data_IF_704722661293
#
_entry.id   IF_704722661293
#
_cell.length_a   1.000
_cell.length_b   1.000
_cell.length_c   1.000
_cell.angle_alpha   90.00
_cell.angle_beta   90.00
_cell.angle_gamma   90.00
#
_symmetry.space_group_name_H-M   'P 1'
#
loop_
_entity.id
_entity.type
_entity.pdbx_description
1 polymer ?
#
# COMPACT_ATOMS: atom_id res chain seq x y z
N UNK A 1 -1.74 -9.25 -0.45
CA UNK A 1 -1.61 -8.78 -2.12
C UNK A 1 -1.13 -7.52 -1.81
N UNK A 2 -0.54 -6.94 -2.54
CA UNK A 2 -0.32 -5.32 -2.57
C UNK A 2 -0.93 -4.59 -3.55
N UNK A 3 -2.13 -3.84 -3.47
CA UNK A 3 -2.70 -3.07 -4.81
C UNK A 3 -1.39 -2.22 -5.23
N UNK A 4 -1.30 -1.90 -6.43
CA UNK A 4 -0.55 -0.62 -6.95
C UNK A 4 -1.75 0.48 -7.34
N UNK A 5 -1.18 1.69 -8.43
CA UNK A 5 -1.86 2.71 -9.12
C UNK A 5 -1.48 3.95 -8.04
N UNK A 6 -2.22 4.63 -8.62
CA UNK A 6 -3.00 5.77 -7.88
C UNK A 6 -4.33 5.45 -6.94
N UNK A 7 -4.18 6.63 -5.68
CA UNK A 7 -4.93 6.17 -4.47
C UNK A 7 -4.66 6.79 -3.41
N UNK A 8 -5.64 6.55 -1.84
CA UNK A 8 -5.31 7.04 -0.78
C UNK A 8 -4.65 5.80 -0.14
N UNK A 9 -3.38 6.30 0.37
CA UNK A 9 -2.43 4.73 1.49
C UNK A 9 -2.37 5.39 2.54
N UNK A 10 -1.89 4.51 3.13
CA UNK A 10 -1.14 4.19 4.37
C UNK A 10 -0.63 3.83 4.55
N UNK A 11 1.04 4.39 5.06
CA UNK A 11 2.55 4.08 5.22
C UNK A 11 2.75 3.78 6.65
N UNK A 12 3.12 2.84 7.59
CA UNK A 12 4.19 2.89 8.33
C UNK A 12 5.13 2.29 8.16
N UNK A 13 6.28 2.96 8.26
CA UNK A 13 7.74 2.97 8.39
C UNK A 13 8.14 2.76 9.78
N UNK A 14 9.32 1.98 10.03
CA UNK A 14 10.27 1.98 11.37
C UNK A 14 11.45 2.41 10.77
N UNK A 15 12.56 2.64 11.65
CA UNK A 15 13.74 2.70 11.64
C UNK A 15 14.57 1.68 11.11
N UNK A 16 15.76 1.31 10.34
CA UNK A 16 16.40 0.19 9.87
C UNK A 16 16.75 -0.39 11.23
N UNK A 17 17.32 -1.54 11.54
CA UNK A 17 18.00 -2.32 12.53
C UNK A 17 17.40 -2.17 13.97
N UNK A 18 15.99 -1.23 14.23
CA UNK A 18 15.53 -0.59 15.24
C UNK A 18 16.13 0.33 15.91
N UNK A 19 17.02 1.11 14.61
CA UNK A 19 17.89 2.67 15.17
C UNK A 19 16.22 3.87 14.91
N UNK A 20 16.60 4.58 16.26
CA UNK A 20 15.96 6.04 16.27
C UNK A 20 16.02 6.68 14.42
N UNK A 21 15.16 6.97 14.19
CA UNK A 21 14.50 7.86 12.89
C UNK A 21 14.95 9.08 13.66
N UNK A 22 15.02 9.49 14.18
CA UNK A 22 14.86 10.91 14.35
C UNK A 22 15.73 11.25 16.14
N UNK A 23 16.34 11.78 16.42
CA UNK A 23 17.34 12.00 17.37
C UNK A 23 17.50 13.88 17.73
N UNK A 24 16.99 14.59 16.75
CA UNK A 24 16.59 15.98 16.99
C UNK A 24 15.40 16.51 16.55
N UNK A 25 14.39 17.57 17.16
CA UNK A 25 13.79 18.58 16.52
C UNK A 25 13.96 18.78 14.90
N UNK A 26 15.36 18.94 14.87
CA UNK A 26 15.19 19.84 13.43
C UNK A 26 14.96 18.63 12.23
N UNK A 27 15.50 16.93 12.64
CA UNK A 27 15.39 16.25 11.68
C UNK A 27 14.28 15.86 11.47
N UNK A 28 12.87 16.35 12.39
CA UNK A 28 11.28 15.92 12.09
C UNK A 28 10.86 17.02 11.12
N UNK A 29 11.28 18.03 11.52
CA UNK A 29 11.00 19.66 10.61
C UNK A 29 11.66 19.11 9.17
N UNK A 30 12.73 18.78 9.17
CA UNK A 30 12.76 18.95 7.83
C UNK A 30 12.33 17.69 6.97
N UNK A 31 12.04 16.08 7.73
CA UNK A 31 11.42 15.48 7.30
C UNK A 31 9.71 15.66 7.42
N UNK A 32 9.51 16.16 7.81
CA UNK A 32 8.24 16.90 7.26
C UNK A 32 8.05 17.95 6.28
N UNK A 33 8.91 18.66 6.04
CA UNK A 33 9.41 19.78 4.79
C UNK A 33 9.60 19.09 3.48
N UNK A 34 10.21 18.05 3.36
CA UNK A 34 10.54 16.83 2.71
C UNK A 34 8.92 15.71 2.40
N UNK A 35 8.27 15.66 3.15
CA UNK A 35 7.35 14.59 2.80
C UNK A 35 6.04 15.49 2.63
N UNK A 36 6.05 16.83 2.20
CA UNK A 36 4.93 17.71 2.23
C UNK A 36 5.12 18.52 0.62
N UNK A 37 6.66 18.10 0.23
CA UNK A 37 6.34 18.49 -1.18
C UNK A 37 7.25 17.34 -2.05
N UNK A 38 6.65 15.97 -1.76
CA UNK A 38 7.17 15.06 -2.81
C UNK A 38 5.74 14.90 -3.39
N UNK A 39 6.85 15.11 -4.54
CA UNK A 39 6.02 14.73 -6.25
C UNK A 39 4.74 13.65 -6.08
N UNK A 40 3.87 14.31 -6.93
CA UNK A 40 2.51 13.53 -6.94
C UNK A 40 1.91 12.90 -5.79
N UNK A 41 2.13 13.77 -4.94
CA UNK A 41 1.43 13.17 -3.78
C UNK A 41 1.17 14.22 -3.03
N UNK A 42 0.03 14.02 -1.92
CA UNK A 42 -0.65 15.71 -1.05
C UNK A 42 -0.59 14.22 0.10
N UNK A 43 -0.18 15.14 0.95
CA UNK A 43 -0.61 14.58 2.59
C UNK A 43 -1.41 15.10 3.34
N UNK A 44 -2.26 13.99 3.85
CA UNK A 44 -3.72 13.94 4.32
C UNK A 44 -3.04 13.95 5.62
N UNK A 45 -2.50 13.06 6.27
CA UNK A 45 -2.42 12.99 7.78
C UNK A 45 -0.76 12.66 8.02
N UNK A 46 -0.18 12.79 9.53
CA UNK A 46 1.09 11.91 9.49
C UNK A 46 0.74 12.22 11.22
N UNK A 47 2.05 11.20 12.08
CA UNK A 47 2.19 11.01 12.86
C UNK A 47 3.96 11.23 13.24
N UNK A 48 5.16 11.11 13.85
CA UNK A 48 5.96 10.87 13.52
C UNK A 48 6.31 10.55 15.24
N UNK A 49 7.29 9.49 15.61
CA UNK A 49 8.33 9.36 17.00
C UNK A 49 9.31 8.80 16.77
N UNK A 50 10.39 8.69 17.56
CA UNK A 50 11.67 8.49 17.11
C UNK A 50 12.09 7.44 16.22
N UNK A 51 10.99 6.40 16.49
CA UNK A 51 11.30 5.34 16.06
C UNK A 51 10.50 4.76 14.77
N UNK A 52 9.45 5.62 14.12
CA UNK A 52 8.71 5.37 13.67
C UNK A 52 8.13 6.20 12.79
N UNK A 53 7.56 6.43 11.37
CA UNK A 53 7.03 7.48 10.60
C UNK A 53 5.84 6.68 10.15
N UNK A 54 4.09 7.22 10.07
CA UNK A 54 3.24 7.01 9.79
C UNK A 54 2.42 7.87 8.98
N UNK A 55 2.10 8.06 7.76
CA UNK A 55 1.58 8.60 6.74
C UNK A 55 0.21 8.29 5.88
N UNK A 56 -0.43 9.15 5.81
CA UNK A 56 -1.63 8.85 4.95
C UNK A 56 -1.36 10.03 3.54
N UNK A 57 -1.32 9.26 2.59
CA UNK A 57 -0.84 10.34 1.63
C UNK A 57 -1.92 10.03 0.40
N UNK A 58 -2.24 11.08 -0.37
CA UNK A 58 -2.94 10.97 -1.55
C UNK A 58 -1.96 10.86 -2.72
N UNK A 59 -1.48 9.32 -3.33
CA UNK A 59 -0.87 9.15 -4.31
C UNK A 59 -1.88 9.30 -5.69
N UNK A 60 -0.90 10.01 -6.67
CA UNK A 60 -0.91 10.47 -8.17
C UNK A 60 -0.68 9.32 -8.98
N UNK A 61 0.43 8.74 -8.73
CA UNK A 61 1.27 7.46 -9.10
C UNK A 61 1.72 6.38 -8.00
N UNK A 62 2.02 5.25 -9.24
CA UNK A 62 2.40 4.32 -8.06
C UNK A 62 2.97 4.65 -6.57
N UNK A 63 2.56 3.97 -5.40
CA UNK A 63 3.08 3.84 -3.97
C UNK A 63 4.17 3.57 -3.73
N UNK A 64 4.91 2.46 -4.72
CA UNK A 64 6.32 1.81 -4.81
C UNK A 64 7.11 2.78 -5.02
N UNK A 65 7.05 3.97 -6.35
CA UNK A 65 8.12 5.26 -6.18
C UNK A 65 7.61 6.07 -5.72
N UNK A 66 6.82 6.20 -4.62
CA UNK A 66 6.25 7.55 -3.75
C UNK A 66 7.58 6.99 -2.42
N UNK A 67 7.29 5.56 -1.70
CA UNK A 67 8.11 5.12 -1.30
C UNK A 67 9.66 4.70 -1.39
N UNK A 68 10.10 4.71 -2.41
CA UNK A 68 11.36 5.38 -2.88
C UNK A 68 11.44 6.65 -2.76
N UNK A 69 10.75 7.83 -3.02
CA UNK A 69 11.13 8.75 -2.79
C UNK A 69 11.33 9.57 -1.83
N UNK A 70 10.55 8.69 -0.57
CA UNK A 70 10.17 8.97 1.00
C UNK A 70 11.97 7.97 1.45
N UNK A 71 12.05 7.02 1.32
CA UNK A 71 13.37 6.37 1.32
C UNK A 71 14.65 7.63 1.05
N UNK A 72 14.44 7.90 -0.17
CA UNK A 72 15.78 8.91 -0.45
C UNK A 72 15.17 10.42 -0.09
N UNK A 73 14.03 10.52 0.81
CA UNK A 73 14.06 12.18 1.66
C UNK A 73 14.71 11.68 3.02
N UNK A 74 14.45 10.35 3.51
CA UNK A 74 15.06 10.36 4.49
C UNK A 74 16.56 9.99 4.72
N UNK A 75 17.21 9.41 4.12
CA UNK A 75 18.75 9.27 3.53
C UNK A 75 19.73 10.54 3.42
N UNK A 76 18.63 11.50 2.45
CA UNK A 76 19.54 12.73 2.26
C UNK A 76 19.14 13.56 3.59
N UNK A 77 17.77 13.39 4.80
CA UNK A 77 18.13 13.92 5.95
C UNK A 77 19.55 13.81 6.25
N UNK A 78 19.21 12.16 6.77
CA UNK A 78 20.47 12.13 7.51
C UNK A 78 21.78 12.45 7.18
N UNK A 79 22.04 12.56 6.00
CA UNK A 79 23.18 12.59 5.08
C UNK A 79 23.79 14.29 5.69
N UNK A 80 22.63 15.00 5.45
CA UNK A 80 22.76 16.66 5.54
C UNK A 80 22.65 16.90 7.13
N UNK A 81 22.26 15.72 8.33
CA UNK A 81 22.49 16.01 9.87
C UNK A 81 23.66 15.97 9.55
N UNK A 82 24.23 14.69 9.47
CA UNK A 82 24.88 14.03 10.39
C UNK A 82 26.38 13.91 9.29
N UNK A 83 26.49 14.18 8.40
CA UNK A 83 27.37 14.29 7.12
C UNK A 83 27.56 12.32 7.10
N UNK A 84 26.69 11.85 7.15
CA UNK A 84 27.23 10.32 7.05
C UNK A 84 25.84 9.42 6.18
N UNK A 85 26.18 8.83 4.88
CA UNK A 85 25.23 8.20 4.43
C UNK A 85 24.71 7.13 5.32
N UNK A 86 23.59 6.66 5.51
CA UNK A 86 23.23 5.19 5.91
C UNK A 86 21.61 5.05 5.57
N UNK A 87 21.23 3.87 5.68
CA UNK A 87 19.71 3.63 5.19
C UNK A 87 18.88 3.85 6.26
N UNK A 88 18.08 4.76 6.58
CA UNK A 88 17.68 5.43 7.76
C UNK A 88 16.06 4.42 7.95
N UNK A 89 15.37 3.79 6.90
CA UNK A 89 14.11 3.35 7.16
C UNK A 89 14.38 1.91 6.82
N UNK A 90 13.74 1.22 7.54
CA UNK A 90 13.54 -0.74 7.19
C UNK A 90 13.50 -0.89 5.81
N UNK A 91 13.56 -1.43 5.17
CA UNK A 91 13.24 -2.31 3.99
C UNK A 91 11.72 -2.88 4.25
N UNK A 92 11.24 -3.08 5.00
CA UNK A 92 9.92 -3.95 5.56
C UNK A 92 8.96 -2.55 6.07
N UNK A 93 8.12 -2.10 5.42
CA UNK A 93 7.36 -1.57 5.69
C UNK A 93 5.50 -1.80 5.30
N UNK A 94 5.09 -1.43 6.28
CA UNK A 94 3.02 -1.55 5.89
C UNK A 94 3.13 -0.33 5.19
N UNK A 95 1.83 -1.03 4.00
CA UNK A 95 1.35 -0.17 2.95
C UNK A 95 -0.09 -0.50 2.99
N UNK A 96 -1.17 -0.20 3.38
CA UNK A 96 -2.36 0.07 3.34
C UNK A 96 -2.96 0.81 2.24
N UNK A 97 -3.72 0.19 0.92
CA UNK A 97 -4.90 0.85 0.03
C UNK A 97 -5.65 1.28 1.23
N UNK A 98 -6.12 2.75 1.07
CA UNK A 98 -7.57 3.36 1.64
C UNK A 98 -8.69 3.90 0.88
N UNK A 99 -9.91 2.97 0.92
CA UNK A 99 -11.19 3.01 0.61
C UNK A 99 -11.80 4.69 1.44
N UNK A 100 -11.50 5.82 0.93
CA UNK A 100 -11.57 7.16 1.26
C UNK A 100 -12.92 6.99 2.23
N UNK A 101 -13.98 6.87 0.86
CA UNK A 101 -15.12 7.56 1.73
C UNK A 101 -15.67 6.59 2.90
N UNK A 102 -14.98 5.32 3.52
CA UNK A 102 -15.35 4.78 4.50
C UNK A 102 -14.42 4.62 5.24
N UNK A 103 -13.34 4.84 5.27
CA UNK A 103 -11.72 4.37 6.46
C UNK A 103 -11.21 5.67 6.50
N UNK A 104 -11.00 6.93 5.54
CA UNK A 104 -10.16 7.75 5.42
C UNK A 104 -10.27 8.28 7.01
N UNK A 105 -11.63 8.81 7.44
CA UNK A 105 -12.03 9.57 8.47
C UNK A 105 -11.89 8.33 9.91
N UNK A 106 -11.74 7.40 9.78
CA UNK A 106 -11.74 6.61 11.30
C UNK A 106 -9.90 6.42 11.39
N UNK A 107 -9.73 6.39 10.17
CA UNK A 107 -7.94 6.14 10.03
C UNK A 107 -7.25 7.36 10.44
N UNK A 108 -7.73 8.61 10.56
CA UNK A 108 -7.01 9.68 10.39
C UNK A 108 -7.18 9.88 11.96
N UNK A 109 -8.67 9.83 12.60
CA UNK A 109 -8.73 9.99 14.01
C UNK A 109 -8.05 8.68 14.61
N UNK A 110 -8.24 7.46 14.67
CA UNK A 110 -6.87 6.82 15.07
C UNK A 110 -5.49 6.73 14.90
N UNK A 111 -4.99 7.54 14.02
CA UNK A 111 -3.47 8.00 13.97
C UNK A 111 -3.02 8.82 14.75
N UNK A 112 -4.10 10.06 14.78
CA UNK A 112 -3.71 11.04 15.45
C UNK A 112 -4.05 10.76 17.16
N UNK A 113 -4.76 9.64 17.08
CA UNK A 113 -4.92 9.03 18.98
C UNK A 113 -3.78 8.58 19.19
N UNK A 114 -2.93 7.81 18.25
CA UNK A 114 -1.65 6.72 18.60
C UNK A 114 -0.91 7.46 19.95
N UNK A 115 -0.71 8.54 20.08
CA UNK A 115 0.29 9.00 21.32
C UNK A 115 -0.37 9.14 22.22
N UNK A 116 -1.58 9.47 22.76
CA UNK A 116 -2.79 9.55 23.90
C UNK A 116 -2.43 7.42 23.94
N UNK A 117 -2.83 7.00 23.24
CA UNK A 117 -3.01 5.24 23.16
C UNK A 117 -1.47 4.65 23.21
N UNK A 118 -0.55 5.22 23.15
CA UNK A 118 0.78 4.72 22.88
C UNK A 118 1.50 5.14 24.62
N UNK A 119 1.14 6.03 25.23
CA UNK A 119 1.10 6.44 26.72
C UNK A 119 2.61 7.27 26.52
N UNK A 120 2.37 8.38 25.25
CA UNK A 120 3.78 9.37 25.25
C UNK A 120 3.07 10.72 25.82
N UNK A 121 1.24 10.59 25.55
CA UNK A 121 1.31 12.06 26.27
C UNK A 121 -0.34 11.66 26.95
N UNK A 122 -1.07 12.46 27.50
CA UNK A 122 -1.90 12.61 28.52
C UNK A 122 -3.06 12.91 27.29
N UNK A 123 -2.94 13.74 26.51
CA UNK A 123 -4.01 14.33 25.59
C UNK A 123 -3.04 14.37 23.79
N UNK A 124 -3.40 13.66 22.69
CA UNK A 124 -3.38 13.82 21.92
C UNK A 124 -3.03 15.43 21.03
N UNK A 125 -3.75 16.13 21.31
CA UNK A 125 -3.08 17.83 21.30
C UNK A 125 -1.73 18.30 21.60
N UNK A 126 -1.46 17.16 22.65
CA UNK A 126 -0.15 17.85 22.86
C UNK A 126 1.50 17.17 22.28
N UNK A 127 0.64 15.92 21.69
CA UNK A 127 1.72 15.48 20.72
C UNK A 127 2.24 16.47 19.93
N UNK A 128 3.88 17.20 19.74
CA UNK A 128 3.54 17.86 18.10
C UNK A 128 4.57 17.45 17.36
N UNK A 129 4.72 16.46 17.25
CA UNK A 129 4.71 15.20 15.86
C UNK A 129 3.72 14.73 15.52
N UNK A 130 2.35 15.45 15.32
CA UNK A 130 1.28 15.27 14.55
C UNK A 130 0.33 16.23 14.03
N UNK A 131 0.06 15.84 12.79
CA UNK A 131 -1.28 16.54 11.94
C UNK A 131 -2.25 16.66 12.60
N UNK A 132 -2.33 16.08 13.78
CA UNK A 132 -3.92 16.44 14.89
C UNK A 132 -3.87 18.21 15.06
N UNK A 133 -2.92 18.89 15.10
CA UNK A 133 -3.26 20.33 15.20
C UNK A 133 -3.77 20.88 13.74
N UNK A 134 -3.16 20.52 13.30
CA UNK A 134 -4.10 21.40 12.15
C UNK A 134 -5.52 21.11 11.42
N UNK A 135 -5.94 20.07 11.94
CA UNK A 135 -7.12 19.30 11.54
C UNK A 135 -8.10 20.73 12.69
N UNK A 136 -7.40 20.89 14.01
CA UNK A 136 -7.91 22.30 14.48
C UNK A 136 -7.86 23.25 14.23
N UNK A 137 -6.78 23.59 13.52
CA UNK A 137 -6.98 25.26 13.00
C UNK A 137 -7.64 25.57 11.70
N UNK A 138 -8.80 26.78 12.14
CA UNK A 138 -9.15 27.00 11.07
C UNK A 138 -9.01 27.49 9.88
N UNK A 139 -7.33 27.31 9.28
CA UNK A 139 -6.74 27.76 8.15
C UNK A 139 -5.73 26.86 8.27
N UNK A 140 -5.57 25.70 7.96
CA UNK A 140 -4.00 24.86 7.86
C UNK A 140 -3.43 25.14 6.61
N UNK A 141 -2.07 25.11 6.67
CA UNK A 141 -1.17 25.15 6.06
C UNK A 141 -1.50 24.84 4.24
N UNK A 142 -1.47 25.19 3.41
CA UNK A 142 -1.79 24.77 2.27
C UNK A 142 -0.83 23.28 1.80
N UNK A 143 0.24 22.98 2.53
CA UNK A 143 1.00 21.48 2.41
C UNK A 143 -0.21 20.46 2.41
N UNK A 144 -1.10 20.59 3.38
CA UNK A 144 -1.29 19.12 4.15
C UNK A 144 -2.97 19.75 3.41
N UNK A 145 -3.85 18.28 3.06
CA UNK A 145 -5.36 18.09 3.03
C UNK A 145 -5.90 17.75 4.38
N UNK A 146 -6.90 18.71 4.70
CA UNK A 146 -7.51 18.45 6.10
C UNK A 146 -8.64 18.44 5.62
N UNK A 147 -9.31 18.93 4.66
CA UNK A 147 -10.36 19.46 3.82
C UNK A 147 -11.05 18.20 3.71
N UNK A 148 -10.45 16.76 2.95
CA UNK A 148 -10.67 15.45 2.55
C UNK A 148 -11.34 15.09 3.34
N UNK A 149 -10.65 14.77 4.55
CA UNK A 149 -11.14 13.85 6.02
C UNK A 149 -12.37 14.70 6.65
N UNK A 150 -12.05 16.20 7.03
CA UNK A 150 -13.12 16.81 7.65
C UNK A 150 -14.39 16.84 6.91
N UNK A 151 -14.34 16.64 5.27
CA UNK A 151 -15.70 16.54 4.71
C UNK A 151 -16.83 15.50 4.98
N UNK A 152 -15.91 14.23 5.27
CA UNK A 152 -16.11 13.64 5.56
C UNK A 152 -16.73 13.24 7.45
N UNK A 153 -16.47 13.73 8.06
CA UNK A 153 -17.08 13.98 8.92
C UNK A 153 -18.12 14.60 9.76
N UNK A 154 -18.13 15.89 8.84
CA UNK A 154 -19.05 17.01 9.46
C UNK A 154 -20.17 17.82 7.50
N UNK A 155 -20.93 17.44 7.90
CA UNK A 155 -21.65 18.08 6.16
C UNK A 155 -21.45 19.68 6.11
N UNK A 156 -21.19 20.46 7.42
CA UNK A 156 -21.58 21.60 7.21
C UNK A 156 -19.97 22.25 7.90
N UNK A 157 -19.56 23.33 6.73
CA UNK A 157 -18.28 23.87 6.67
C UNK A 157 -17.83 24.77 7.86
N UNK A 158 -18.52 24.96 8.94
CA UNK A 158 -18.67 26.30 9.84
C UNK A 158 -18.30 25.33 11.04
N UNK A 159 -18.18 24.15 11.26
CA UNK A 159 -17.81 24.06 12.92
C UNK A 159 -17.17 22.89 12.82
N UNK A 160 -16.25 22.33 11.44
CA UNK A 160 -15.56 20.92 10.58
C UNK A 160 -14.72 20.89 12.20
N UNK A 161 -14.01 21.88 12.38
CA UNK A 161 -12.84 21.63 13.57
C UNK A 161 -12.95 21.57 15.25
N UNK A 162 -14.21 21.96 14.95
CA UNK A 162 -14.96 22.05 16.45
C UNK A 162 -15.16 20.58 16.34
N UNK A 163 -16.21 19.78 15.54
CA UNK A 163 -16.68 18.57 15.48
C UNK A 163 -15.67 17.70 15.76
N UNK A 164 -14.83 17.67 14.91
CA UNK A 164 -13.30 17.06 15.22
C UNK A 164 -13.04 17.09 16.36
N UNK A 165 -12.79 18.17 16.77
CA UNK A 165 -12.56 18.24 18.26
C UNK A 165 -13.27 17.52 19.29
N UNK A 166 -14.43 17.74 18.73
CA UNK A 166 -15.62 16.57 19.40
C UNK A 166 -14.82 15.23 19.68
N UNK A 167 -15.19 14.44 18.71
CA UNK A 167 -14.93 13.23 18.22
C UNK A 167 -13.62 12.72 18.95
N UNK A 168 -12.46 13.39 18.93
CA UNK A 168 -11.16 13.08 19.08
C UNK A 168 -11.30 13.36 20.73
N UNK A 169 -11.96 13.70 21.56
CA UNK A 169 -12.72 13.59 23.09
C UNK A 169 -13.15 12.15 23.17
N UNK A 170 -13.62 11.71 22.19
CA UNK A 170 -14.48 10.40 22.52
C UNK A 170 -13.46 9.12 22.48
N UNK A 171 -13.94 8.20 23.40
CA UNK A 171 -13.44 7.03 22.86
C UNK A 171 -12.84 6.50 21.51
N UNK A 172 -11.94 6.25 21.06
CA UNK A 172 -11.68 5.90 19.53
C UNK A 172 -12.58 4.36 19.83
N UNK A 173 -13.81 4.04 18.71
CA UNK A 173 -14.83 2.87 18.60
C UNK A 173 -13.68 1.83 18.15
N UNK A 174 -14.05 0.95 17.35
CA UNK A 174 -13.76 -0.54 17.04
C UNK A 174 -12.09 0.05 15.91
N UNK A 175 -11.12 -0.27 16.77
CA UNK A 175 -9.88 -0.27 16.27
C UNK A 175 -9.62 -0.88 14.49
N UNK A 176 -8.90 -0.03 13.77
CA UNK A 176 -8.39 -0.57 12.59
C UNK A 176 -7.22 -1.21 12.62
N UNK A 177 -7.30 -2.56 12.22
CA UNK A 177 -6.00 -3.47 11.73
C UNK A 177 -5.08 -2.64 10.86
N UNK A 178 -4.39 -1.97 11.47
CA UNK A 178 -3.22 -1.07 10.57
C UNK A 178 -1.73 -2.09 10.54
N UNK A 179 -1.86 -3.20 10.38
CA UNK A 179 -0.77 -4.41 10.11
C UNK A 179 -1.09 -4.82 8.87
N UNK A 180 -2.57 -5.00 8.60
CA UNK A 180 -2.98 -6.43 8.00
C UNK A 180 -4.27 -5.42 6.95
N UNK A 181 -4.90 -4.54 7.92
CA UNK A 181 -6.16 -4.06 7.08
C UNK A 181 -7.16 -4.89 7.20
N UNK A 182 -8.76 -4.48 6.73
CA UNK A 182 -9.48 -5.19 7.19
C UNK A 182 -9.98 -6.22 5.84
N UNK A 183 -9.46 -6.21 4.37
CA UNK A 183 -9.45 -6.85 3.32
C UNK A 183 -9.05 -8.65 3.47
N UNK A 184 -9.12 -9.15 2.88
CA UNK A 184 -9.04 -10.39 3.08
C UNK A 184 -8.21 -11.13 2.37
N UNK A 185 -7.87 -10.26 1.36
CA UNK A 185 -6.69 -10.55 -0.05
C UNK A 185 -5.73 -9.97 -0.16
N UNK A 186 -6.21 -8.57 0.24
CA UNK A 186 -5.35 -7.28 -0.25
C UNK A 186 -4.87 -6.41 1.30
N UNK A 187 -3.25 -6.06 0.66
CA UNK A 187 -3.06 -4.99 2.25
C UNK A 187 -3.67 -3.86 1.99
N UNK A 188 -5.29 -3.89 2.23
CA UNK A 188 -6.07 -2.54 2.30
C UNK A 188 -6.76 -2.33 3.54
N UNK A 189 -7.35 -1.31 3.52
CA UNK A 189 -8.61 -0.77 4.40
C UNK A 189 -9.64 -0.63 3.45
N UNK A 190 -10.18 -1.62 2.84
CA UNK A 190 -11.26 -1.07 1.79
C UNK A 190 -12.52 -2.48 2.04
N UNK A 191 -14.10 -1.88 1.02
CA UNK A 191 -14.32 -2.76 0.83
C UNK A 191 -14.38 -3.72 -0.63
N UNK A 192 -14.99 -4.64 -0.95
CA UNK A 192 -14.57 -5.47 -1.74
C UNK A 192 -15.21 -4.34 -3.15
N UNK A 193 -16.22 -3.83 -2.94
CA UNK A 193 -16.80 -2.97 -4.35
C UNK A 193 -15.90 -2.21 -4.62
N UNK A 194 -14.96 -1.51 -3.55
CA UNK A 194 -14.13 -0.54 -4.12
C UNK A 194 -12.80 -0.77 -4.22
N UNK A 195 -12.34 -2.13 -3.91
CA UNK A 195 -10.81 -2.76 -4.80
C UNK A 195 -11.43 -3.46 -5.88
N UNK A 196 -12.32 -4.03 -6.75
CA UNK A 196 -12.93 -4.26 -7.61
C UNK A 196 -12.89 -2.94 -8.41
N UNK A 197 -13.53 -1.82 -8.20
CA UNK A 197 -13.07 -0.54 -8.88
C UNK A 197 -11.72 -0.20 -9.43
N UNK A 198 -11.05 -0.67 -7.92
CA UNK A 198 -9.59 0.18 -8.46
C UNK A 198 -9.56 -0.53 -9.49
N UNK A 199 -9.02 -2.20 -9.27
CA UNK A 199 -8.26 -2.93 -9.93
C UNK A 199 -8.94 -2.62 -11.29
N UNK A 200 -10.42 -2.20 -11.73
CA UNK A 200 -10.39 -2.27 -12.96
C UNK A 200 -9.75 -0.52 -13.53
N UNK A 201 -9.57 0.10 -12.76
CA UNK A 201 -8.74 1.45 -13.49
C UNK A 201 -7.56 0.90 -13.25
N UNK A 202 -6.72 -0.09 -12.49
CA UNK A 202 -5.48 -0.49 -12.45
C UNK A 202 -5.41 -1.22 -14.16
N UNK A 203 -6.56 -2.06 -14.50
CA UNK A 203 -6.13 -2.47 -15.52
C UNK A 203 -6.06 -1.69 -16.64
N UNK A 204 -7.57 -0.37 -16.28
CA UNK A 204 -7.45 0.53 -17.97
C UNK A 204 -5.94 1.07 -17.90
N UNK A 205 -5.46 1.58 -16.80
CA UNK A 205 -4.04 2.27 -17.28
C UNK A 205 -3.17 1.29 -17.46
N UNK A 206 -2.88 0.21 -16.79
CA UNK A 206 -1.70 -1.17 -17.60
C UNK A 206 -2.25 -1.82 -18.77
N UNK A 207 -3.68 -1.58 -19.26
CA UNK A 207 -3.74 -2.06 -20.89
C UNK A 207 -2.53 -2.12 -21.55
N UNK A 208 -1.75 -1.68 -21.33
CA UNK A 208 -0.10 -2.09 -22.11
C UNK A 208 0.19 -2.85 -22.34
N UNK A 209 -0.53 -4.16 -21.95
CA UNK A 209 -0.14 -5.54 -22.23
C UNK A 209 -1.41 -5.62 -23.48
N UNK A 210 -0.47 -6.12 -24.36
CA UNK A 210 -1.21 -6.79 -25.65
C UNK A 210 -1.65 -8.77 -25.67
N UNK A 211 -3.11 -8.63 -26.04
CA UNK A 211 -3.26 -10.64 -25.72
C UNK A 211 -2.16 -10.90 -25.97
N UNK A 212 -0.95 -10.50 -26.80
CA UNK A 212 0.65 -11.71 -26.85
C UNK A 212 1.26 -11.51 -25.97
N UNK A 213 1.12 -10.06 -25.36
CA UNK A 213 2.04 -9.52 -23.96
C UNK A 213 1.93 -10.80 -23.01
N UNK A 214 0.12 -11.01 -22.87
CA UNK A 214 -0.45 -11.61 -21.94
C UNK A 214 0.28 -13.18 -22.22
N UNK A 215 0.03 -13.30 -23.38
CA UNK A 215 0.34 -14.99 -23.62
C UNK A 215 1.79 -15.17 -23.16
N UNK A 216 2.13 -14.10 -23.69
CA UNK A 216 4.24 -15.00 -23.13
C UNK A 216 4.47 -14.44 -21.57
N UNK A 217 3.22 -13.33 -21.57
CA UNK A 217 3.85 -14.15 -19.79
C UNK A 217 3.29 -14.96 -19.24
N UNK A 218 2.01 -15.21 -18.96
CA UNK A 218 1.19 -16.22 -19.06
C UNK A 218 2.34 -18.14 -19.30
N UNK A 219 2.74 -18.38 -20.10
CA UNK A 219 3.54 -19.53 -20.27
C UNK A 219 4.54 -18.76 -19.36
N UNK A 220 5.57 -17.57 -19.09
CA UNK A 220 6.82 -18.02 -18.74
C UNK A 220 6.51 -18.31 -17.17
N UNK A 221 4.96 -17.84 -16.42
CA UNK A 221 4.25 -17.83 -14.98
C UNK A 221 4.61 -19.60 -15.29
N UNK A 222 3.84 -19.89 -15.97
CA UNK A 222 3.27 -21.73 -16.03
C UNK A 222 5.58 -22.38 -16.42
N UNK A 223 5.96 -21.95 -16.76
CA UNK A 223 7.59 -22.46 -17.11
C UNK A 223 8.02 -22.25 -15.22
N UNK A 224 8.03 -21.09 -15.07
CA UNK A 224 8.93 -20.84 -13.84
C UNK A 224 7.61 -21.70 -12.74
N UNK A 225 6.98 -21.93 -12.40
CA UNK A 225 6.15 -22.61 -11.81
C UNK A 225 6.12 -24.23 -11.67
N UNK A 226 6.46 -24.99 -13.19
CA UNK A 226 6.13 -26.10 -13.40
C UNK A 226 8.03 -26.25 -13.09
N UNK A 227 8.98 -25.88 -13.11
CA UNK A 227 10.40 -25.97 -12.49
C UNK A 227 10.46 -25.53 -11.18
N UNK A 228 9.73 -25.08 -10.20
CA UNK A 228 9.92 -24.94 -9.35
C UNK A 228 9.08 -26.04 -8.61
N UNK A 229 8.24 -26.85 -9.17
CA UNK A 229 8.29 -28.26 -8.36
C UNK A 229 8.28 -29.06 -9.41
N UNK A 230 9.81 -29.47 -10.29
CA UNK A 230 9.75 -30.03 -10.97
C UNK A 230 9.16 -31.10 -11.68
N UNK A 231 8.33 -30.35 -12.64
CA UNK A 231 7.38 -30.29 -13.71
C UNK A 231 7.48 -30.43 -15.17
N UNK A 232 7.24 -30.76 -16.09
CA UNK A 232 6.59 -29.78 -17.33
C UNK A 232 5.50 -28.92 -17.36
N UNK A 233 5.81 -28.28 -18.30
CA UNK A 233 4.69 -26.98 -18.63
C UNK A 233 3.26 -27.93 -19.28
N UNK A 234 3.56 -28.74 -20.19
CA UNK A 234 2.60 -29.80 -20.95
C UNK A 234 1.83 -30.38 -19.39
N UNK A 235 2.75 -30.79 -18.55
CA UNK A 235 1.18 -31.34 -16.90
C UNK A 235 1.02 -30.48 -16.51
N UNK A 236 1.61 -29.44 -16.09
CA UNK A 236 0.56 -28.24 -15.52
C UNK A 236 -0.65 -27.54 -16.22
N UNK A 237 -0.40 -27.37 -17.49
CA UNK A 237 -1.53 -27.48 -18.67
C UNK A 237 -2.76 -28.45 -18.87
N UNK A 238 -2.14 -29.80 -18.65
CA UNK A 238 -3.27 -30.48 -19.30
C UNK A 238 -4.47 -30.64 -18.34
N UNK A 239 -5.41 -30.37 -19.26
CA UNK A 239 -6.85 -30.41 -18.49
C UNK A 239 -7.32 -31.61 -17.77
N UNK A 240 -6.52 -32.78 -18.26
CA UNK A 240 -6.43 -34.38 -17.35
C UNK A 240 -5.58 -34.45 -16.31
N UNK A 241 -4.70 -33.74 -16.25
CA UNK A 241 -3.95 -33.30 -14.95
C UNK A 241 -4.72 -32.44 -14.21
N UNK A 242 -5.65 -31.60 -14.15
CA UNK A 242 -6.17 -30.24 -13.53
C UNK A 242 -6.49 -31.12 -11.72
N UNK A 243 -6.79 -32.33 -11.64
CA UNK A 243 -7.35 -32.97 -10.36
C UNK A 243 -5.70 -32.93 -9.83
N UNK A 244 -4.45 -33.07 -10.31
CA UNK A 244 -3.41 -33.51 -9.41
C UNK A 244 -2.78 -32.05 -8.99
N UNK A 245 -2.42 -31.72 -10.08
CA UNK A 245 -1.85 -30.00 -10.30
C UNK A 245 -2.91 -29.25 -9.66
N UNK A 246 -4.02 -29.04 -9.69
CA UNK A 246 -5.05 -27.73 -9.31
C UNK A 246 -4.58 -26.95 -8.51
N UNK A 247 -3.36 -26.94 -7.27
CA UNK A 247 -3.25 -25.97 -6.74
C UNK A 247 -2.07 -25.54 -7.02
N UNK A 248 -1.26 -25.61 -8.10
CA UNK A 248 -0.22 -24.60 -8.36
C UNK A 248 -0.78 -23.98 -9.40
N UNK A 249 -1.59 -24.04 -10.87
CA UNK A 249 -2.28 -23.13 -11.11
C UNK A 249 -3.11 -21.60 -10.64
N UNK A 250 -3.46 -21.68 -9.36
CA UNK A 250 -3.11 -20.65 -8.44
C UNK A 250 -2.34 -19.01 -8.02
N UNK A 251 -1.15 -20.32 -8.46
CA UNK A 251 0.10 -19.70 -8.04
C UNK A 251 0.58 -18.97 -9.38
N UNK A 252 0.09 -19.27 -10.42
CA UNK A 252 0.24 -19.15 -11.82
C UNK A 252 -0.78 -17.51 -11.85
N UNK A 253 -1.27 -18.02 -11.24
CA UNK A 253 -2.87 -16.72 -11.52
C UNK A 253 -2.32 -15.53 -10.37
N UNK A 254 -1.90 -15.82 -9.39
CA UNK A 254 -0.91 -15.32 -8.64
C UNK A 254 -0.25 -14.30 -8.59
N UNK A 255 1.32 -15.19 -9.76
CA UNK A 255 2.13 -14.61 -10.16
C UNK A 255 1.42 -13.31 -11.11
N UNK A 256 0.67 -13.67 -12.02
CA UNK A 256 0.44 -13.15 -13.43
C UNK A 256 -0.51 -11.42 -12.76
N UNK A 257 -1.04 -11.72 -11.28
CA UNK A 257 -1.63 -10.72 -11.05
C UNK A 257 -0.68 -10.00 -10.27
N UNK A 258 0.40 -9.92 -9.76
CA UNK A 258 1.49 -9.06 -9.40
C UNK A 258 2.16 -8.07 -10.04
N UNK A 259 1.96 -8.86 -11.36
CA UNK A 259 2.19 -8.13 -12.32
C UNK A 259 1.31 -7.57 -12.78
N UNK A 260 -0.15 -7.28 -12.52
CA UNK A 260 -1.05 -6.47 -12.72
C UNK A 260 -1.85 -6.98 -14.20
N UNK A 261 -1.76 -8.14 -14.36
CA UNK A 261 -2.51 -8.59 -15.69
C UNK A 261 -3.81 -8.99 -14.64
N UNK A 262 -5.05 -8.42 -15.61
CA UNK A 262 -6.30 -8.18 -15.10
C UNK A 262 -6.85 -9.44 -15.05
N UNK A 263 -7.77 -10.08 -14.10
CA UNK A 263 -8.42 -11.30 -13.73
C UNK A 263 -9.06 -11.72 -15.06
N UNK A 264 -10.20 -10.92 -15.76
CA UNK A 264 -10.64 -11.26 -16.71
C UNK A 264 -10.22 -12.04 -17.67
N UNK A 265 -8.95 -11.32 -18.52
CA UNK A 265 -7.89 -11.92 -18.97
C UNK A 265 -7.00 -13.12 -18.61
N UNK A 266 -7.03 -13.18 -17.52
CA UNK A 266 -6.55 -14.61 -16.88
C UNK A 266 -7.69 -16.20 -16.80
N UNK A 267 -8.90 -15.22 -16.40
CA UNK A 267 -9.89 -16.10 -16.38
C UNK A 267 -10.10 -16.93 -17.92
N UNK A 268 -10.25 -16.13 -19.26
CA UNK A 268 -10.30 -16.85 -20.00
C UNK A 268 -8.83 -17.48 -20.36
N UNK A 269 -7.73 -17.73 -19.97
CA UNK A 269 -6.60 -18.16 -20.20
C UNK A 269 -6.67 -19.64 -19.94
N UNK A 270 -7.40 -19.34 -18.59
CA UNK A 270 -7.38 -20.76 -17.52
C UNK A 270 -8.54 -21.75 -17.82
N UNK A 271 -9.75 -21.13 -18.55
CA UNK A 271 -10.71 -21.20 -18.55
C UNK A 271 -11.44 -21.50 -17.78
N UNK A 272 -11.67 -20.86 -16.46
CA UNK A 272 -12.66 -20.65 -15.23
C UNK A 272 -13.07 -19.11 -15.16
N UNK A 273 -14.33 -18.77 -14.35
CA UNK A 273 -14.48 -17.43 -14.18
C UNK A 273 -13.75 -16.40 -13.02
N UNK A 274 -14.15 -15.34 -12.91
CA UNK A 274 -13.67 -14.67 -12.39
C UNK A 274 -13.82 -14.62 -10.77
N UNK A 275 -14.67 -15.32 -9.95
CA UNK A 275 -15.22 -15.64 -8.72
C UNK A 275 -14.26 -16.54 -8.67
N UNK A 276 -13.90 -17.66 -9.26
CA UNK A 276 -13.25 -19.09 -9.10
C UNK A 276 -11.56 -18.67 -8.57
N UNK A 277 -11.35 -17.57 -9.85
CA UNK A 277 -9.92 -17.17 -9.63
C UNK A 277 -9.54 -16.64 -8.19
N UNK A 278 -10.65 -15.54 -8.07
CA UNK A 278 -10.21 -14.91 -6.62
C UNK A 278 -10.72 -15.79 -5.56
N UNK A 279 -11.29 -17.07 -5.30
CA UNK A 279 -11.08 -18.10 -4.83
C UNK A 279 -10.52 -18.85 -4.25
N UNK A 280 -9.48 -19.37 -6.07
CA UNK A 280 -7.91 -19.14 -5.84
C UNK A 280 -7.15 -18.71 -4.80
N UNK A 281 -7.03 -17.34 -5.03
CA UNK A 281 -6.02 -16.48 -4.35
C UNK A 281 -6.47 -16.01 -2.83
N UNK A 282 -7.60 -16.70 -2.87
CA UNK A 282 -8.18 -16.69 -1.45
C UNK A 282 -7.32 -17.47 -0.48
N UNK A 283 -7.70 -18.77 -1.26
CA UNK A 283 -7.76 -20.28 -0.57
C UNK A 283 -5.79 -20.56 -0.76
N UNK A 284 -5.05 -19.75 -0.96
CA UNK A 284 -3.69 -20.57 -1.07
C UNK A 284 -3.18 -20.38 0.00
N UNK A 285 -2.56 -20.88 0.34
CA UNK A 285 -1.87 -21.35 2.28
C UNK A 285 -1.00 -20.34 2.39
N UNK A 286 -1.20 -19.65 3.82
CA UNK A 286 0.07 -18.54 3.97
C UNK A 286 1.28 -19.05 4.81
N UNK A 287 1.08 -20.68 5.63
CA UNK A 287 2.51 -21.07 6.17
C UNK A 287 3.59 -21.27 5.44
N UNK A 288 3.24 -21.85 4.25
CA UNK A 288 4.31 -22.67 3.51
C UNK A 288 4.65 -21.86 2.00
N UNK A 289 3.81 -21.36 1.24
CA UNK A 289 3.62 -20.52 0.28
C UNK A 289 4.85 -19.15 0.38
N UNK A 290 4.65 -18.59 1.41
CA UNK A 290 5.52 -17.40 1.19
C UNK A 290 6.97 -17.37 1.10
N UNK A 291 7.47 -18.55 1.23
CA UNK A 291 8.86 -18.62 1.42
C UNK A 291 8.65 -19.36 -0.55
N UNK A 292 7.94 -20.05 -1.24
CA UNK A 292 7.90 -20.24 -2.35
C UNK A 292 7.72 -19.31 -3.05
N UNK A 293 6.62 -18.52 -2.93
CA UNK A 293 6.00 -17.05 -3.08
C UNK A 293 7.30 -16.07 -3.54
N UNK A 294 8.03 -15.94 -2.18
CA UNK A 294 9.14 -15.08 -2.18
C UNK A 294 10.53 -16.06 -3.63
N UNK A 295 10.38 -16.89 -3.66
CA UNK A 295 11.59 -17.47 -4.51
C UNK A 295 11.08 -16.97 -5.81
N UNK A 296 9.49 -17.91 -6.14
CA UNK A 296 9.12 -17.27 -7.09
C UNK A 296 9.03 -15.65 -7.87
N UNK A 297 8.71 -14.86 -6.71
CA UNK A 297 8.97 -13.28 -7.04
C UNK A 297 10.42 -13.11 -7.71
N UNK A 298 11.79 -13.72 -6.49
CA UNK A 298 12.80 -13.43 -7.02
C UNK A 298 13.40 -13.84 -7.80
N UNK A 299 12.98 -14.78 -8.71
CA UNK A 299 13.00 -15.67 -10.38
C UNK A 299 12.39 -15.10 -11.30
N UNK A 300 11.42 -14.16 -10.81
CA UNK A 300 10.76 -13.84 -12.15
C UNK A 300 11.00 -12.49 -12.10
N UNK A 301 11.72 -12.55 -13.22
CA UNK A 301 12.41 -11.16 -14.11
C UNK A 301 11.82 -11.51 -15.61
N UNK A 302 10.83 -11.17 -15.77
CA UNK A 302 10.09 -10.98 -17.30
C UNK A 302 10.85 -10.15 -18.25
N UNK A 303 11.28 -10.54 -19.56
CA UNK A 303 11.87 -9.42 -20.31
C UNK A 303 10.77 -8.39 -20.53
N UNK A 304 11.89 -7.11 -20.40
CA UNK A 304 11.28 -5.88 -20.52
C UNK A 304 10.36 -5.73 -21.48
N UNK A 305 8.67 -5.21 -21.13
CA UNK A 305 8.20 -4.97 -22.08
C UNK A 305 8.51 -3.60 -23.23
N UNK A 306 8.92 -4.34 -24.37
CA UNK A 306 9.31 -2.89 -25.34
C UNK A 306 8.61 -1.78 -25.64
N UNK A 307 8.60 -0.73 -25.21
CA UNK A 307 8.14 0.75 -25.37
C UNK A 307 8.24 0.83 -27.02
N UNK A 308 7.13 0.89 -27.31
CA UNK A 308 7.23 1.36 -28.98
C UNK A 308 6.92 2.65 -29.08
N UNK A 309 8.69 2.66 -28.47
CA UNK A 309 8.74 4.58 -28.62
C UNK A 309 9.68 4.67 -29.43
N UNK A 310 8.89 4.43 -31.16
CA UNK A 310 9.26 5.15 -32.45
C UNK A 310 8.41 4.63 -33.68
N UNK A 311 7.92 5.37 -33.79
CA UNK A 311 6.89 5.69 -35.00
C UNK A 311 6.41 7.51 -35.15
#
# INVERSE_FOLDING_TARGET
MTLHGAGVYYFALTGAKEQAIFQSVFEYEYALKALATLPGTRLLAYVFDSHSVRLVLRCQRDWSEVMDDIHTAFDNLHERCWNKRRQVLAEQSTVLLVDEQVYLAPLVLQLHDWPRYSGKVADASLWPWSSDRWYREPQPPAWIDTESMLNLLAHSRRNRSQHYEAVMQQPVGEKLDLRHGNHPLYQALARDAFINRHLKQEALVQSAYTADDVNRLFADACQLVAEQFGLSVTDLRDPTQRRRFHHLMPLVVWLLRERGVALDELAKRVDEDEVRLELWLRNLPADHTDNVRNQLLRRWQPAPAYSNAEA
#
